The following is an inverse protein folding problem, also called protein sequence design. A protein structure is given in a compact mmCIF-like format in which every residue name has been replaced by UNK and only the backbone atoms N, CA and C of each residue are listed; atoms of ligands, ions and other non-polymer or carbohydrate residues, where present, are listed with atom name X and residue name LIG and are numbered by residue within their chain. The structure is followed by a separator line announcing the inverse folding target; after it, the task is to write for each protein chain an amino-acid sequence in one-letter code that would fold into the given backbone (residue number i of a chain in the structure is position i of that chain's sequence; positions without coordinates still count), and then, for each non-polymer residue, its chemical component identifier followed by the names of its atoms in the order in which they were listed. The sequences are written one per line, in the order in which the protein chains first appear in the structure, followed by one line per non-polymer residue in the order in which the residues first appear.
data_IF_192494644012
#
_entry.id   IF_192494644012
#
_cell.length_a   1.000
_cell.length_b   1.000
_cell.length_c   1.000
_cell.angle_alpha   90.00
_cell.angle_beta   90.00
_cell.angle_gamma   90.00
#
_symmetry.space_group_name_H-M   'P 1'
#
loop_
_entity.id
_entity.type
_entity.pdbx_description
1 polymer ?
#
# COMPACT_ATOMS: atom_id res chain seq x y z
N UNK A 1 16.82 46.28 28.91
CA UNK A 1 16.63 45.57 27.94
C UNK A 1 17.53 44.49 27.94
N UNK A 2 17.07 43.37 28.53
CA UNK A 2 17.82 41.88 28.67
C UNK A 2 17.31 41.54 27.19
N UNK A 3 19.19 41.73 26.56
CA UNK A 3 19.43 40.89 25.05
C UNK A 3 19.75 39.77 25.37
N UNK A 4 18.29 38.85 25.68
CA UNK A 4 18.73 37.40 25.41
C UNK A 4 19.50 36.78 24.57
N UNK A 5 20.26 36.54 24.55
CA UNK A 5 21.56 35.54 23.71
C UNK A 5 20.63 34.79 22.73
N UNK A 6 20.89 34.89 22.02
CA UNK A 6 20.53 33.67 20.54
C UNK A 6 20.26 32.08 21.20
N UNK A 7 21.73 31.49 21.74
CA UNK A 7 21.58 30.70 22.51
C UNK A 7 20.68 29.79 23.52
N UNK A 8 20.03 31.13 24.41
CA UNK A 8 19.39 30.55 25.12
C UNK A 8 17.66 30.72 24.66
N UNK A 9 17.34 31.59 23.65
CA UNK A 9 16.19 30.85 22.92
C UNK A 9 16.10 30.23 21.85
N UNK A 10 17.27 29.20 21.53
CA UNK A 10 17.11 28.24 21.29
C UNK A 10 16.49 27.19 22.09
N UNK A 11 17.88 27.14 23.24
CA UNK A 11 17.39 26.36 24.55
C UNK A 11 16.21 25.93 25.07
N UNK A 12 15.59 27.21 24.97
CA UNK A 12 14.05 27.13 25.37
C UNK A 12 13.07 26.75 24.18
N UNK A 13 13.41 26.99 23.21
CA UNK A 13 12.53 25.99 22.13
C UNK A 13 12.80 24.59 22.41
N UNK A 14 13.84 23.98 22.61
CA UNK A 14 14.43 23.11 22.47
C UNK A 14 13.62 22.09 24.04
N UNK A 15 13.32 22.88 24.83
CA UNK A 15 13.38 21.75 26.47
C UNK A 15 11.75 22.26 25.89
N UNK A 16 11.28 22.78 25.22
CA UNK A 16 9.38 23.13 24.86
C UNK A 16 9.31 21.79 24.11
N UNK A 17 10.18 21.38 23.21
CA UNK A 17 9.80 20.44 22.45
C UNK A 17 9.84 19.19 23.10
N UNK A 18 10.83 19.09 23.43
CA UNK A 18 11.02 17.82 24.38
C UNK A 18 10.10 17.39 25.50
N UNK A 19 9.55 18.82 26.55
CA UNK A 19 8.55 18.17 27.15
C UNK A 19 7.30 18.23 26.21
N UNK A 20 7.25 18.34 25.29
CA UNK A 20 5.67 18.20 24.22
C UNK A 20 5.93 16.88 23.65
N UNK A 21 7.30 15.85 23.40
CA UNK A 21 7.34 14.87 22.65
C UNK A 21 7.09 13.89 23.70
N UNK A 22 7.69 14.88 24.80
CA UNK A 22 7.66 13.45 26.47
C UNK A 22 6.16 13.35 26.39
N UNK A 23 5.29 14.64 26.41
CA UNK A 23 3.82 14.54 27.09
C UNK A 23 3.26 13.85 25.91
N UNK A 24 3.69 13.96 24.67
CA UNK A 24 2.34 13.08 23.24
C UNK A 24 3.12 11.58 23.53
N UNK A 25 4.11 11.17 23.58
CA UNK A 25 4.54 9.87 24.37
C UNK A 25 3.86 9.05 25.52
N UNK A 26 4.02 9.78 26.50
CA UNK A 26 3.21 9.33 27.54
C UNK A 26 1.88 9.01 27.21
N UNK A 27 0.65 10.02 26.70
CA UNK A 27 -0.49 10.01 25.96
C UNK A 27 -0.81 9.05 25.22
N UNK A 28 0.25 8.63 24.56
CA UNK A 28 -0.15 7.38 23.84
C UNK A 28 0.01 6.46 24.14
N UNK A 29 0.75 6.14 25.48
CA UNK A 29 0.70 5.14 26.33
C UNK A 29 -0.79 4.71 27.01
N UNK A 30 -1.62 5.64 26.86
CA UNK A 30 -2.97 5.89 27.79
C UNK A 30 -3.86 5.28 26.98
N UNK A 31 -3.99 4.56 25.67
CA UNK A 31 -5.01 4.36 24.64
C UNK A 31 -5.29 3.14 25.64
N UNK A 32 -6.30 3.05 25.80
CA UNK A 32 -7.60 1.65 26.12
C UNK A 32 -8.16 0.48 25.14
N UNK A 33 -8.40 -0.43 25.50
CA UNK A 33 -8.53 -1.45 24.12
C UNK A 33 -10.27 -1.13 23.24
N UNK A 34 -10.31 -0.82 22.44
CA UNK A 34 -11.17 -0.29 21.49
C UNK A 34 -11.48 -1.19 21.08
N UNK A 35 -12.62 -2.45 21.34
CA UNK A 35 -13.05 -3.20 20.81
C UNK A 35 -14.01 -3.23 19.94
N UNK A 36 -13.80 -2.24 18.54
CA UNK A 36 -14.89 -1.43 17.98
C UNK A 36 -13.91 -1.20 16.27
N UNK A 37 -14.83 -1.94 15.18
CA UNK A 37 -13.68 -2.07 14.00
C UNK A 37 -13.47 -0.96 13.32
N UNK A 38 -13.24 0.24 13.99
CA UNK A 38 -13.22 1.55 13.61
C UNK A 38 -12.22 2.59 14.16
N UNK A 39 -11.11 1.79 14.86
CA UNK A 39 -9.73 2.30 15.28
C UNK A 39 -9.59 3.69 14.22
N UNK A 40 -9.70 4.53 13.73
CA UNK A 40 -9.31 5.69 12.86
C UNK A 40 -7.88 5.27 12.05
N UNK A 41 -6.95 4.71 12.01
CA UNK A 41 -5.46 3.52 11.81
C UNK A 41 -6.59 2.84 10.89
N UNK A 42 -7.02 2.02 11.37
CA UNK A 42 -8.30 0.67 10.82
C UNK A 42 -8.59 1.21 9.62
N UNK A 43 -9.54 2.39 9.49
CA UNK A 43 -10.27 2.41 8.68
C UNK A 43 -9.32 3.09 7.16
N UNK A 44 -8.54 3.67 7.63
CA UNK A 44 -7.18 3.92 6.27
C UNK A 44 -6.78 2.97 5.43
N UNK A 45 -6.79 1.85 7.06
CA UNK A 45 -5.82 0.41 6.05
C UNK A 45 -7.14 -0.37 4.94
N UNK A 46 -8.28 -0.46 5.34
CA UNK A 46 -9.21 -1.15 4.64
C UNK A 46 -9.28 -0.27 3.70
N UNK A 47 -9.36 0.74 3.08
CA UNK A 47 -9.96 1.97 2.17
C UNK A 47 -8.10 1.55 1.13
N UNK A 48 -7.02 1.67 1.85
CA UNK A 48 -5.95 1.38 1.16
C UNK A 48 -5.87 0.09 0.42
N UNK A 49 -6.26 -1.43 1.56
CA UNK A 49 -6.02 -2.15 0.85
C UNK A 49 -6.95 -2.61 -0.39
N UNK A 50 -8.08 -2.45 -0.11
CA UNK A 50 -9.30 -2.44 -1.27
C UNK A 50 -8.53 -1.49 -2.77
N UNK A 51 -7.84 -0.46 -2.24
CA UNK A 51 -7.77 0.65 -3.34
C UNK A 51 -6.19 -0.30 -3.88
N UNK A 52 -5.44 -0.92 -3.65
CA UNK A 52 -4.27 -1.77 -3.54
C UNK A 52 -4.30 -2.94 -4.13
N UNK A 53 -5.83 -3.66 -3.74
CA UNK A 53 -6.17 -4.85 -4.42
C UNK A 53 -6.20 -4.84 -5.57
N UNK A 54 -7.66 -3.84 -5.48
CA UNK A 54 -8.21 -3.96 -7.49
C UNK A 54 -7.01 -3.35 -8.28
N UNK A 55 -6.13 -2.43 -8.04
CA UNK A 55 -4.79 -1.68 -8.82
C UNK A 55 -4.39 -3.02 -8.70
N UNK A 56 -3.51 -3.94 -7.90
CA UNK A 56 -2.77 -5.08 -8.02
C UNK A 56 -3.71 -6.08 -9.24
N UNK A 57 -4.81 -6.42 -9.07
CA UNK A 57 -6.01 -7.96 -9.68
C UNK A 57 -5.99 -6.60 -10.97
N UNK A 58 -6.04 -5.92 -11.76
CA UNK A 58 -6.12 -5.12 -12.63
C UNK A 58 -5.22 -5.24 -13.48
N UNK A 59 -3.93 -4.80 -12.90
CA UNK A 59 -2.47 -4.77 -13.70
C UNK A 59 -2.49 -6.16 -13.87
N UNK A 60 -2.57 -7.49 -12.54
CA UNK A 60 -1.85 -9.04 -12.68
C UNK A 60 -2.94 -9.33 -13.73
N UNK A 61 -4.32 -8.80 -14.01
CA UNK A 61 -5.01 -9.22 -14.82
C UNK A 61 -4.77 -8.85 -16.84
N UNK A 62 -4.20 -7.57 -16.64
CA UNK A 62 -3.88 -6.92 -17.60
C UNK A 62 -2.78 -7.57 -18.34
N UNK A 63 -1.69 -8.00 -17.52
CA UNK A 63 -0.50 -8.44 -17.83
C UNK A 63 -0.44 -9.92 -18.65
N UNK A 64 -1.53 -10.69 -17.81
CA UNK A 64 -1.89 -12.03 -18.12
C UNK A 64 -2.31 -11.97 -19.62
N UNK A 65 -3.81 -10.82 -20.04
CA UNK A 65 -4.53 -11.39 -20.70
C UNK A 65 -3.77 -11.43 -22.43
N UNK A 66 -2.60 -11.27 -22.26
CA UNK A 66 -1.88 -11.57 -23.69
C UNK A 66 -1.33 -12.93 -23.73
N UNK A 67 -1.15 -13.28 -22.51
CA UNK A 67 -0.32 -14.88 -22.28
C UNK A 67 -1.92 -15.64 -22.25
N UNK A 68 -2.86 -15.01 -21.63
CA UNK A 68 -4.32 -16.09 -21.68
C UNK A 68 -4.80 -16.20 -23.57
N UNK A 69 -4.82 -15.06 -24.51
CA UNK A 69 -5.39 -14.88 -25.91
C UNK A 69 -4.08 -15.70 -26.53
N UNK A 70 -2.74 -15.51 -26.20
CA UNK A 70 -1.68 -16.62 -26.96
C UNK A 70 -2.47 -18.08 -26.90
N UNK A 71 -2.26 -18.50 -25.13
CA UNK A 71 -2.61 -19.87 -25.39
C UNK A 71 -3.77 -20.41 -25.73
N UNK A 72 -4.86 -19.55 -25.79
CA UNK A 72 -6.33 -19.53 -26.38
C UNK A 72 -6.58 -20.01 -27.81
N UNK A 73 -5.25 -19.30 -28.69
CA UNK A 73 -4.95 -19.17 -30.10
C UNK A 73 -4.18 -20.28 -30.15
N UNK A 74 -3.58 -20.84 -29.80
CA UNK A 74 -2.79 -22.01 -29.55
C UNK A 74 -3.46 -23.37 -29.25
N UNK A 75 -4.55 -23.12 -28.86
CA UNK A 75 -5.71 -24.40 -28.71
C UNK A 75 -6.26 -24.26 -29.96
N UNK A 76 -7.28 -23.10 -30.04
CA UNK A 76 -7.93 -23.11 -31.45
C UNK A 76 -7.40 -23.40 -32.52
N UNK A 77 -5.80 -23.29 -32.77
CA UNK A 77 -5.32 -23.62 -33.95
C UNK A 77 -5.00 -25.20 -34.54
N UNK A 78 -5.36 -25.72 -33.15
CA UNK A 78 -4.77 -27.61 -33.67
C UNK A 78 -5.85 -28.33 -34.31
N UNK A 79 -6.40 -28.12 -35.28
CA UNK A 79 -6.98 -28.33 -36.15
C UNK A 79 -7.52 -28.62 -37.79
N UNK A 80 -6.61 -28.43 -38.03
CA UNK A 80 -6.31 -29.10 -39.70
C UNK A 80 -4.97 -28.97 -40.08
N UNK A 81 -3.91 -29.72 -40.03
CA UNK A 81 -3.15 -30.23 -41.13
C UNK A 81 -2.92 -31.21 -40.14
N UNK A 82 -2.97 -32.77 -40.63
CA UNK A 82 -2.20 -34.00 -40.75
C UNK A 82 -3.60 -34.77 -41.39
N UNK A 83 -3.87 -35.10 -42.21
CA UNK A 83 -4.46 -36.22 -42.49
C UNK A 83 -4.86 -36.15 -44.32
N UNK A 84 -3.68 -35.33 -45.60
CA UNK A 84 -4.20 -35.32 -47.19
C UNK A 84 -2.76 -35.17 -47.85
N UNK A 85 -2.18 -36.21 -47.36
CA UNK A 85 -0.63 -36.61 -48.48
C UNK A 85 -0.56 -38.12 -47.77
N UNK A 86 -0.49 -39.20 -48.48
CA UNK A 86 0.12 -40.51 -48.79
C UNK A 86 -1.32 -41.00 -49.48
N UNK A 87 -0.99 -41.40 -50.93
CA UNK A 87 0.45 -41.88 -51.88
C UNK A 87 -0.38 -41.71 -52.83
N UNK A 88 0.48 -41.77 -54.25
CA UNK A 88 0.51 -41.65 -55.17
C UNK A 88 0.60 -43.47 -55.48
#
# INVERSE_FOLDING_TARGET
MTGMDDESVFVMSYSKAVKLSGFFLVFLNTAQPAHAYLDPGTGSIIIQSIIGGIAAAATFGALYWAKVKAFFNSILHKETTDSSSDSK
#
